data_IF_666260250400
#
_entry.id   IF_666260250400
#
_cell.length_a   1.000
_cell.length_b   1.000
_cell.length_c   1.000
_cell.angle_alpha   90.00
_cell.angle_beta   90.00
_cell.angle_gamma   90.00
#
_symmetry.space_group_name_H-M   'P 1'
#
loop_
_entity.id
_entity.type
_entity.pdbx_description
1 polymer ?
#
# COMPACT_ATOMS: atom_id res chain seq x y z
N UNK A 1 7.20 0.54 -28.38
CA UNK A 1 6.42 -0.25 -27.22
C UNK A 1 6.82 1.03 -25.96
N UNK A 2 5.62 1.96 -25.28
CA UNK A 2 6.42 3.06 -23.98
C UNK A 2 7.21 1.78 -23.40
N UNK A 3 8.09 1.84 -23.17
CA UNK A 3 8.23 0.80 -21.47
C UNK A 3 7.47 1.63 -19.95
N UNK A 4 6.72 0.58 -19.62
CA UNK A 4 5.75 0.92 -19.18
C UNK A 4 6.39 1.12 -17.45
N UNK A 5 6.46 2.15 -17.06
CA UNK A 5 7.77 2.32 -15.83
C UNK A 5 7.04 1.69 -14.58
N UNK A 6 7.27 0.59 -14.47
CA UNK A 6 7.17 -0.47 -13.08
C UNK A 6 8.21 0.51 -11.86
N UNK A 7 7.04 1.84 -11.23
CA UNK A 7 7.94 2.21 -10.06
C UNK A 7 7.34 1.48 -8.81
N UNK A 8 7.94 1.67 -7.71
CA UNK A 8 8.05 1.62 -6.32
C UNK A 8 7.73 2.32 -5.96
N UNK A 9 6.64 2.47 -4.55
CA UNK A 9 6.36 3.28 -4.22
C UNK A 9 7.23 3.06 -2.53
N UNK A 10 7.48 4.16 -1.83
CA UNK A 10 7.99 3.55 -0.74
C UNK A 10 7.90 4.96 0.03
N UNK A 11 7.79 4.54 1.35
CA UNK A 11 7.60 5.31 2.46
C UNK A 11 8.51 5.06 3.80
N UNK A 12 9.38 5.71 4.03
CA UNK A 12 10.35 5.46 4.92
C UNK A 12 9.97 6.62 6.00
N UNK A 13 9.29 6.27 7.52
CA UNK A 13 8.87 7.13 8.52
C UNK A 13 10.21 7.47 9.26
N UNK A 14 10.72 9.22 9.56
CA UNK A 14 11.56 8.70 10.44
C UNK A 14 11.64 8.50 11.99
N UNK A 15 12.90 7.93 12.22
CA UNK A 15 13.34 7.44 13.66
C UNK A 15 12.24 7.85 14.49
N UNK A 16 11.62 7.71 15.85
CA UNK A 16 10.90 8.12 16.44
C UNK A 16 9.36 8.80 16.01
N UNK A 17 9.59 8.43 14.59
CA UNK A 17 7.84 8.82 14.39
C UNK A 17 6.85 7.39 14.62
N UNK A 18 5.66 7.85 14.96
CA UNK A 18 4.60 6.45 15.62
C UNK A 18 3.51 6.61 14.04
N UNK A 19 3.49 5.29 14.23
CA UNK A 19 2.27 4.72 12.84
C UNK A 19 0.91 5.26 13.58
N UNK A 20 0.62 6.07 13.46
CA UNK A 20 -0.87 6.21 13.65
C UNK A 20 -1.69 5.96 12.90
N UNK A 21 -2.85 5.71 12.89
CA UNK A 21 -4.16 6.06 12.04
C UNK A 21 -3.92 7.57 11.22
N UNK A 22 -3.97 8.25 12.02
CA UNK A 22 -3.62 9.59 11.59
C UNK A 22 -2.68 9.95 10.46
N UNK A 23 -1.17 9.24 10.91
CA UNK A 23 -0.37 9.54 10.00
C UNK A 23 -0.43 8.58 8.46
N UNK A 24 -1.19 6.99 8.86
CA UNK A 24 -1.52 6.45 8.15
C UNK A 24 -2.73 7.05 7.00
N UNK A 25 -3.82 7.87 7.46
CA UNK A 25 -4.59 8.84 6.52
C UNK A 25 -3.46 9.99 5.38
N UNK A 26 -2.96 10.70 6.36
CA UNK A 26 -2.38 11.73 5.49
C UNK A 26 -1.25 11.75 4.45
N UNK A 27 0.20 10.90 5.63
CA UNK A 27 1.16 10.72 4.76
C UNK A 27 1.19 8.93 3.73
N UNK A 28 0.73 8.39 4.67
CA UNK A 28 0.59 7.02 3.48
C UNK A 28 -0.71 6.75 2.70
N UNK A 29 -1.68 7.62 2.71
CA UNK A 29 -2.75 7.53 1.56
C UNK A 29 -2.71 8.66 0.85
N UNK A 30 -2.90 9.59 1.53
CA UNK A 30 -3.25 11.25 0.90
C UNK A 30 -2.13 11.80 0.31
N UNK A 31 -0.91 11.63 0.46
CA UNK A 31 0.01 12.47 -0.15
C UNK A 31 1.02 11.49 -0.81
N UNK A 32 1.15 9.72 -1.05
CA UNK A 32 1.50 8.54 -1.51
C UNK A 32 0.98 7.95 -2.33
N UNK A 33 0.13 6.94 -1.43
CA UNK A 33 -0.80 6.34 -2.21
C UNK A 33 -1.37 6.25 -3.31
N UNK A 34 -2.74 7.52 -2.52
CA UNK A 34 -3.55 7.64 -3.86
C UNK A 34 -3.07 8.64 -4.80
N UNK A 35 -2.08 9.57 -5.13
CA UNK A 35 -1.77 9.93 -6.38
C UNK A 35 -0.92 8.90 -6.99
N UNK A 36 -0.04 8.14 -6.30
CA UNK A 36 0.67 6.95 -7.08
C UNK A 36 -0.34 6.18 -7.60
N UNK A 37 -1.77 5.85 -7.60
CA UNK A 37 -2.52 4.83 -8.50
C UNK A 37 -3.03 5.54 -9.26
N UNK A 38 -3.82 6.97 -9.24
CA UNK A 38 -4.15 7.95 -10.09
C UNK A 38 -3.12 7.95 -11.20
N UNK A 39 -2.22 7.84 -10.86
CA UNK A 39 -1.27 8.28 -12.22
C UNK A 39 -0.96 7.48 -13.33
N UNK A 40 -1.17 7.18 -14.41
CA UNK A 40 -1.10 6.26 -15.62
C UNK A 40 0.44 6.16 -16.02
N UNK A 41 1.28 7.09 -15.96
CA UNK A 41 2.64 6.61 -15.49
C UNK A 41 3.09 5.50 -14.60
N UNK A 42 1.92 5.21 -13.48
CA UNK A 42 2.82 4.21 -12.49
C UNK A 42 2.03 2.89 -12.65
N UNK A 43 0.61 3.12 -12.62
CA UNK A 43 0.00 1.94 -13.23
C UNK A 43 -0.13 1.72 -14.54
N UNK A 44 -0.96 0.15 -14.91
CA UNK A 44 -1.24 -0.14 -16.08
C UNK A 44 -2.82 0.36 -16.84
N UNK A 45 -3.45 0.78 -16.14
CA UNK A 45 -5.03 1.13 -16.13
C UNK A 45 -5.30 2.12 -14.55
N UNK A 46 -5.16 3.39 -14.74
CA UNK A 46 -6.02 3.58 -13.52
C UNK A 46 -7.58 3.49 -13.30
N UNK A 47 -8.21 3.23 -14.19
CA UNK A 47 -9.76 2.64 -13.85
C UNK A 47 -9.88 1.14 -13.74
N UNK A 48 -8.62 0.65 -13.46
CA UNK A 48 -9.03 -1.37 -13.06
C UNK A 48 -8.36 -1.64 -12.05
N UNK A 49 -7.40 -0.07 -11.61
CA UNK A 49 -6.42 -0.82 -10.37
C UNK A 49 -7.28 -0.95 -9.39
N UNK A 50 -7.10 -1.96 -8.44
CA UNK A 50 -7.32 -2.39 -7.44
C UNK A 50 -6.31 -2.17 -6.23
N UNK A 51 -6.56 -1.33 -5.25
CA UNK A 51 -5.91 -1.71 -3.99
C UNK A 51 -5.78 -2.91 -3.12
N UNK A 52 -5.38 -3.33 -2.81
CA UNK A 52 -5.49 -4.46 -1.78
C UNK A 52 -4.02 -4.72 -1.06
N UNK A 53 -4.77 -4.83 0.30
CA UNK A 53 -4.13 -4.54 1.72
C UNK A 53 -4.56 -5.62 2.95
N UNK A 54 -4.42 -5.91 4.06
CA UNK A 54 -4.98 -6.69 5.11
C UNK A 54 -5.40 -5.87 5.90
N UNK A 55 -5.79 -6.58 7.03
CA UNK A 55 -6.74 -6.26 7.93
C UNK A 55 -6.15 -5.27 9.18
N UNK A 56 -4.96 -4.71 9.11
CA UNK A 56 -4.49 -4.04 10.27
C UNK A 56 -5.54 -2.86 10.60
N UNK A 57 -5.50 -2.37 11.90
CA UNK A 57 -6.13 -1.40 12.19
C UNK A 57 -6.63 -0.50 11.94
N UNK A 58 -4.70 0.23 11.29
CA UNK A 58 -5.32 1.70 9.88
C UNK A 58 -6.09 1.45 8.87
N UNK A 59 -5.70 0.26 8.38
CA UNK A 59 -6.82 -0.10 7.36
C UNK A 59 -8.06 -0.29 7.37
N UNK A 60 -9.06 -1.03 8.58
CA UNK A 60 -10.08 -1.28 8.73
C UNK A 60 -10.89 -0.29 9.26
N UNK A 61 -10.34 0.64 10.24
CA UNK A 61 -10.43 1.86 10.45
C UNK A 61 -11.88 3.06 9.33
N UNK A 62 -12.86 3.15 9.86
CA UNK A 62 -14.21 3.67 8.79
C UNK A 62 -13.69 4.88 8.47
N UNK A 63 -12.99 5.41 8.77
CA UNK A 63 -12.03 7.07 8.64
C UNK A 63 -11.20 6.89 7.15
N UNK A 64 -10.68 5.49 7.52
CA UNK A 64 -9.43 5.09 6.16
C UNK A 64 -10.70 4.94 4.92
N UNK A 65 -11.41 3.83 5.00
CA UNK A 65 -12.30 3.17 4.40
C UNK A 65 -13.34 3.71 3.49
N UNK A 66 -13.70 5.27 3.89
CA UNK A 66 -14.34 6.61 4.14
C UNK A 66 -13.55 7.60 3.01
N UNK A 67 -12.07 7.46 3.34
CA UNK A 67 -11.57 8.21 2.75
C UNK A 67 -10.97 7.45 1.23
N UNK A 68 -10.83 6.20 1.38
CA UNK A 68 -10.38 5.58 -0.02
C UNK A 68 -11.72 5.71 -1.02
N UNK A 69 -12.93 5.38 -0.34
CA UNK A 69 -14.59 5.30 -1.12
C UNK A 69 -14.01 7.18 -1.61
N UNK A 70 -14.03 8.11 -1.06
CA UNK A 70 -14.65 9.51 -1.38
C UNK A 70 -13.51 9.98 -2.58
N UNK A 71 -12.20 9.24 -2.76
CA UNK A 71 -11.49 9.57 -3.97
C UNK A 71 -11.77 8.29 -4.93
N UNK A 72 -12.96 7.78 -4.64
CA UNK A 72 -12.98 6.83 -5.59
C UNK A 72 -12.04 5.58 -6.21
N UNK A 73 -11.05 5.38 -4.87
CA UNK A 73 -10.02 3.76 -5.28
C UNK A 73 -11.16 2.89 -4.94
N UNK A 74 -10.49 1.90 -6.14
CA UNK A 74 -11.37 0.54 -5.65
C UNK A 74 -10.11 0.09 -5.03
N UNK A 75 -11.17 -0.71 -3.99
CA UNK A 75 -9.94 -1.27 -3.03
C UNK A 75 -10.60 -2.49 -2.58
N UNK A 76 -10.12 -3.34 -1.83
CA UNK A 76 -10.22 -4.68 -0.92
C UNK A 76 -10.93 -4.75 0.87
N UNK A 77 -12.09 -4.26 0.43
CA UNK A 77 -12.55 -3.64 2.12
C UNK A 77 -12.75 -4.64 3.50
N UNK A 78 -13.05 -4.62 3.77
CA UNK A 78 -13.26 -4.50 5.69
C UNK A 78 -14.03 -6.29 5.18
N UNK A 79 -14.85 -6.64 4.05
CA UNK A 79 -16.17 -7.22 3.52
C UNK A 79 -15.00 -8.52 2.97
N UNK A 80 -13.98 -8.30 2.19
CA UNK A 80 -13.68 -9.13 0.71
C UNK A 80 -11.86 -9.78 1.86
N UNK A 81 -11.22 -8.96 2.47
CA UNK A 81 -9.98 -9.86 2.52
C UNK A 81 -10.24 -10.93 3.88
N UNK A 82 -9.94 -11.95 3.75
CA UNK A 82 -9.84 -13.30 4.87
C UNK A 82 -9.04 -12.82 5.88
N UNK A 83 -9.26 -12.54 7.46
CA UNK A 83 -8.56 -12.81 8.75
C UNK A 83 -7.61 -13.39 8.71
N UNK A 84 -6.45 -13.37 8.69
CA UNK A 84 -5.67 -14.19 9.14
C UNK A 84 -4.70 -14.90 7.90
N UNK A 85 -4.79 -14.35 6.84
CA UNK A 85 -4.49 -14.86 5.44
C UNK A 85 -3.42 -14.09 4.77
N UNK A 86 -1.28 -14.02 5.37
CA UNK A 86 -0.67 -13.61 5.07
C UNK A 86 -0.08 -14.20 4.22
N UNK A 87 -0.50 -15.44 3.40
CA UNK A 87 -0.06 -16.07 2.24
C UNK A 87 -0.55 -15.46 1.14
N UNK A 88 -1.84 -15.16 1.47
CA UNK A 88 -2.31 -14.73 0.30
C UNK A 88 -1.80 -12.83 -0.24
N UNK A 89 -1.49 -12.03 0.65
CA UNK A 89 -0.64 -10.86 0.65
C UNK A 89 0.98 -10.98 -0.13
N UNK A 90 1.04 -10.79 -1.48
CA UNK A 90 2.04 -10.48 -2.16
C UNK A 90 2.99 -9.76 -1.49
N UNK A 91 2.65 -8.54 -1.16
CA UNK A 91 3.73 -8.09 -0.19
C UNK A 91 4.10 -8.87 0.83
N UNK A 92 3.94 -9.28 1.31
CA UNK A 92 4.74 -10.02 2.20
C UNK A 92 5.91 -11.14 1.80
N UNK A 93 5.66 -11.36 0.84
CA UNK A 93 6.60 -12.10 -0.30
C UNK A 93 8.15 -11.26 -0.19
N UNK A 94 7.67 -9.85 -0.78
CA UNK A 94 8.32 -9.05 -1.20
C UNK A 94 9.21 -8.57 -0.05
N UNK A 95 8.84 -8.59 1.32
CA UNK A 95 9.28 -8.11 2.45
C UNK A 95 10.81 -9.30 2.70
N UNK A 96 10.67 -10.49 2.42
CA UNK A 96 11.13 -11.70 2.61
C UNK A 96 12.88 -11.16 2.02
N UNK A 97 11.90 -11.10 0.46
CA UNK A 97 13.38 -10.58 -0.59
C UNK A 97 14.17 -9.60 -0.10
N UNK A 98 13.69 -8.51 -0.18
CA UNK A 98 14.28 -7.32 0.91
C UNK A 98 15.12 -7.68 1.93
N UNK A 99 14.95 -8.48 2.94
CA UNK A 99 15.13 -8.61 4.41
C UNK A 99 16.62 -9.90 3.87
N UNK A 100 16.63 -10.51 3.08
CA UNK A 100 17.53 -11.62 2.53
C UNK A 100 18.71 -10.39 1.15
N UNK A 101 18.22 -9.52 0.22
CA UNK A 101 19.17 -8.91 0.48
C UNK A 101 20.15 -8.17 1.13
N UNK A 102 19.20 -7.30 1.99
CA UNK A 102 20.01 -6.73 3.09
C UNK A 102 21.01 -7.14 4.25
N UNK A 103 20.02 -8.45 4.40
CA UNK A 103 21.75 -9.58 5.26
C UNK A 103 22.55 -9.98 4.58
N UNK A 104 22.23 -10.64 3.00
CA UNK A 104 23.59 -10.85 2.06
C UNK A 104 25.02 -9.61 1.91
N UNK A 105 24.31 -8.01 2.14
CA UNK A 105 25.37 -6.75 2.09
C UNK A 105 25.98 -7.44 3.52
N UNK A 106 25.32 -7.42 4.33
CA UNK A 106 25.97 -7.34 6.15
C UNK A 106 26.58 -8.34 6.54
N UNK A 107 26.86 -9.58 5.62
CA UNK A 107 27.52 -10.50 5.69
C UNK A 107 29.12 -10.39 5.11
#
# INVERSE_FOLDING_TARGET
MKDIGKWLLWVIKDKGESWTGQYFRDTILTENVIPFLENEENVIDVDEVTFVHDKAPCMRANKTQHLLYDNAIQFWGNDIWPGNSPDLNVAEHIGTIIKDEVEKKCC
#
